data_IF_597626219081
#
_entry.id   IF_597626219081
#
_cell.length_a   1.000
_cell.length_b   1.000
_cell.length_c   1.000
_cell.angle_alpha   90.00
_cell.angle_beta   90.00
_cell.angle_gamma   90.00
#
_symmetry.space_group_name_H-M   'P 1'
#
loop_
_entity.id
_entity.type
_entity.pdbx_description
1 polymer ?
#
# COMPACT_ATOMS: atom_id res chain seq x y z
N UNK A 1 35.06 -57.77 -2.04
CA UNK A 1 35.50 -56.77 -2.49
C UNK A 1 34.21 -55.57 -2.27
N UNK A 2 34.43 -54.90 -1.54
CA UNK A 2 33.64 -53.47 -1.27
C UNK A 2 34.34 -52.60 -1.73
N UNK A 3 33.85 -52.06 -3.06
CA UNK A 3 34.31 -50.91 -4.22
C UNK A 3 34.29 -49.70 -3.50
N UNK A 4 35.03 -49.13 -2.85
CA UNK A 4 35.44 -47.73 -2.44
C UNK A 4 34.67 -46.54 -3.36
N UNK A 5 33.61 -46.49 -3.25
CA UNK A 5 33.53 -45.49 -4.41
C UNK A 5 33.82 -44.07 -3.35
N UNK A 6 34.77 -43.49 -3.85
CA UNK A 6 35.21 -42.71 -3.06
C UNK A 6 34.52 -41.33 -3.96
N UNK A 7 33.33 -40.72 -3.89
CA UNK A 7 32.15 -39.77 -4.13
C UNK A 7 33.17 -38.76 -4.22
N UNK A 8 33.71 -38.24 -5.32
CA UNK A 8 34.44 -36.98 -5.61
C UNK A 8 34.00 -35.88 -5.04
N UNK A 9 34.37 -35.07 -4.39
CA UNK A 9 33.71 -33.88 -3.80
C UNK A 9 33.68 -32.39 -4.97
N UNK A 10 32.43 -32.13 -5.17
CA UNK A 10 32.16 -31.15 -6.16
C UNK A 10 31.87 -29.71 -5.97
N UNK A 11 32.88 -28.77 -5.93
CA UNK A 11 32.80 -27.54 -5.48
C UNK A 11 31.26 -27.12 -6.67
N UNK A 12 30.55 -26.14 -5.97
CA UNK A 12 29.53 -25.72 -6.64
C UNK A 12 30.41 -24.32 -7.65
N UNK A 13 29.61 -24.05 -8.40
CA UNK A 13 29.94 -23.29 -8.89
C UNK A 13 28.71 -22.51 -9.83
N UNK A 14 28.52 -21.33 -9.78
CA UNK A 14 27.08 -20.58 -10.64
C UNK A 14 27.04 -20.38 -12.17
N UNK A 15 25.63 -20.84 -12.44
CA UNK A 15 25.17 -20.52 -13.93
C UNK A 15 25.45 -19.47 -14.17
N UNK A 16 24.62 -19.10 -15.19
CA UNK A 16 24.85 -17.69 -15.59
C UNK A 16 23.52 -16.90 -15.33
N UNK A 17 23.95 -15.23 -15.19
CA UNK A 17 22.86 -14.73 -14.63
C UNK A 17 21.50 -14.60 -15.53
N UNK A 18 20.24 -14.70 -14.66
CA UNK A 18 18.99 -14.76 -15.40
C UNK A 18 18.94 -12.98 -15.95
N UNK A 19 17.87 -13.02 -16.89
CA UNK A 19 17.78 -11.40 -17.13
C UNK A 19 17.49 -10.44 -16.19
N UNK A 20 17.70 -9.56 -16.42
CA UNK A 20 16.97 -8.09 -15.31
C UNK A 20 15.69 -8.51 -15.57
N UNK A 21 14.71 -8.52 -13.86
CA UNK A 21 13.70 -8.05 -14.15
C UNK A 21 13.11 -6.48 -14.36
N UNK A 22 11.55 -6.17 -14.29
CA UNK A 22 11.66 -4.89 -14.66
C UNK A 22 11.77 -4.22 -14.09
N UNK A 23 11.58 -2.84 -13.89
CA UNK A 23 12.24 -2.10 -13.12
C UNK A 23 10.90 -1.63 -11.90
N UNK A 24 11.18 -1.28 -10.98
CA UNK A 24 10.12 -1.29 -9.79
C UNK A 24 8.95 0.00 -9.95
N UNK A 25 9.94 1.22 -10.54
CA UNK A 25 9.33 2.45 -11.00
C UNK A 25 9.43 2.74 -12.19
N UNK A 26 8.57 3.60 -13.16
CA UNK A 26 9.14 4.07 -14.44
C UNK A 26 9.69 5.47 -14.23
N UNK A 27 9.73 5.72 -13.08
CA UNK A 27 10.80 7.39 -12.70
C UNK A 27 11.24 7.37 -11.55
N UNK A 28 11.44 8.82 -11.04
CA UNK A 28 11.97 9.11 -9.85
C UNK A 28 13.07 7.76 -9.03
N UNK A 29 13.56 7.30 -10.00
CA UNK A 29 14.83 6.07 -9.27
C UNK A 29 13.90 4.85 -8.87
N UNK A 30 14.31 3.81 -9.49
CA UNK A 30 13.91 2.34 -9.17
C UNK A 30 14.58 1.47 -9.01
N UNK A 31 14.68 0.39 -8.94
CA UNK A 31 15.54 -0.74 -8.94
C UNK A 31 14.85 -2.00 -9.42
N UNK A 32 16.22 -2.58 -10.14
CA UNK A 32 15.62 -3.44 -11.20
C UNK A 32 16.98 -4.94 -10.36
N UNK A 33 16.22 -5.91 -10.35
CA UNK A 33 16.93 -7.21 -10.00
C UNK A 33 17.10 -8.47 -10.79
N UNK A 34 18.11 -9.46 -10.86
CA UNK A 34 18.51 -10.59 -11.05
C UNK A 34 18.52 -11.65 -10.48
N UNK A 35 19.00 -12.72 -10.54
CA UNK A 35 19.37 -14.10 -9.96
C UNK A 35 19.93 -14.91 -10.82
N UNK A 36 21.02 -15.91 -9.70
CA UNK A 36 21.61 -16.71 -10.87
C UNK A 36 21.50 -17.93 -10.07
N UNK A 37 21.58 -19.16 -10.26
CA UNK A 37 21.74 -20.35 -9.64
C UNK A 37 23.01 -21.10 -9.40
N UNK A 38 22.91 -21.61 -8.44
CA UNK A 38 24.56 -22.80 -8.03
C UNK A 38 24.14 -24.24 -8.89
N UNK A 39 24.44 -24.08 -10.16
CA UNK A 39 23.69 -25.37 -11.16
C UNK A 39 24.99 -25.35 -12.27
N UNK A 40 26.31 -24.76 -11.68
CA UNK A 40 26.77 -25.11 -13.25
C UNK A 40 28.24 -25.39 -12.78
N UNK A 41 28.84 -26.33 -11.77
CA UNK A 41 28.04 -27.55 -11.51
C UNK A 41 27.52 -27.23 -10.08
N UNK A 42 26.17 -27.80 -9.30
CA UNK A 42 25.79 -27.95 -8.60
C UNK A 42 26.38 -28.71 -7.32
N UNK A 43 27.15 -28.13 -6.25
CA UNK A 43 27.76 -29.27 -5.17
C UNK A 43 27.14 -29.99 -4.57
N UNK A 44 28.36 -31.15 -4.80
CA UNK A 44 27.77 -32.50 -4.63
C UNK A 44 29.20 -33.43 -3.79
N UNK A 45 28.87 -34.37 -2.80
CA UNK A 45 29.66 -34.82 -1.95
C UNK A 45 30.25 -34.37 -1.22
N UNK A 46 29.61 -33.29 -0.62
CA UNK A 46 30.13 -32.58 0.59
C UNK A 46 31.01 -31.20 -0.33
N UNK A 47 30.71 -30.97 -1.54
CA UNK A 47 31.06 -29.98 -2.01
C UNK A 47 30.42 -28.69 -1.02
N UNK A 48 31.64 -27.48 -1.51
CA UNK A 48 30.93 -25.89 -1.20
C UNK A 48 29.96 -25.22 -1.73
N UNK A 49 29.73 -24.15 -1.36
CA UNK A 49 28.25 -24.00 -2.04
C UNK A 49 29.05 -22.53 -2.79
N UNK A 50 28.41 -22.54 -3.31
CA UNK A 50 28.48 -20.94 -4.69
C UNK A 50 28.96 -19.73 -3.86
N UNK A 51 30.48 -19.36 -3.89
CA UNK A 51 30.85 -18.45 -3.29
C UNK A 51 30.04 -17.00 -4.01
N UNK A 52 29.42 -15.94 -2.71
CA UNK A 52 29.12 -14.55 -3.20
C UNK A 52 27.40 -14.68 -3.35
N UNK A 53 26.64 -13.73 -3.96
CA UNK A 53 25.27 -13.65 -3.34
C UNK A 53 24.77 -14.09 -5.08
N UNK A 54 23.60 -14.77 -4.87
CA UNK A 54 22.54 -15.09 -5.62
C UNK A 54 21.32 -14.14 -5.88
N UNK A 55 21.57 -13.42 -6.04
CA UNK A 55 21.34 -12.11 -6.48
C UNK A 55 21.56 -10.83 -6.67
N UNK A 56 21.59 -10.14 -7.33
CA UNK A 56 22.13 -8.85 -7.68
C UNK A 56 21.17 -7.78 -8.31
N UNK A 57 21.64 -6.32 -7.84
CA UNK A 57 20.42 -5.44 -7.97
C UNK A 57 20.96 -3.90 -8.62
N UNK A 58 20.78 -3.21 -9.00
CA UNK A 58 20.80 -2.29 -10.10
C UNK A 58 19.85 -1.06 -10.40
N UNK A 59 20.07 0.14 -10.57
CA UNK A 59 19.33 1.14 -10.31
C UNK A 59 19.31 1.36 -12.01
N UNK A 60 17.22 1.90 -11.77
CA UNK A 60 16.69 1.95 -13.31
C UNK A 60 15.84 2.98 -13.07
N UNK A 61 15.05 3.88 -14.05
CA UNK A 61 14.49 4.89 -14.01
C UNK A 61 14.57 6.03 -13.25
N UNK A 62 16.05 6.34 -13.24
CA UNK A 62 16.71 7.73 -12.93
C UNK A 62 16.11 9.26 -12.75
N UNK A 63 15.36 9.10 -14.31
CA UNK A 63 14.79 10.50 -14.73
C UNK A 63 14.18 11.27 -13.83
N UNK A 64 13.80 11.94 -13.35
CA UNK A 64 12.65 12.72 -12.46
C UNK A 64 11.47 12.34 -13.10
N UNK A 65 10.66 12.05 -12.11
CA UNK A 65 9.58 11.63 -12.84
C UNK A 65 8.76 13.20 -13.36
N UNK A 66 7.69 13.06 -13.98
CA UNK A 66 6.88 14.22 -14.91
C UNK A 66 6.40 14.89 -13.72
N UNK A 67 7.08 15.96 -13.30
CA UNK A 67 6.40 16.87 -11.78
C UNK A 67 5.16 17.88 -13.48
N UNK A 68 4.05 17.62 -12.26
CA UNK A 68 2.82 18.27 -12.81
C UNK A 68 3.01 20.16 -12.97
N UNK A 69 3.53 20.58 -13.97
CA UNK A 69 3.81 22.07 -14.03
C UNK A 69 1.95 22.51 -13.07
N UNK A 70 2.69 23.27 -11.91
CA UNK A 70 1.69 24.07 -11.49
C UNK A 70 0.57 24.93 -12.56
N UNK A 71 -0.62 24.37 -12.58
CA UNK A 71 -1.26 25.42 -13.79
C UNK A 71 -2.12 24.56 -15.03
N UNK A 72 -1.58 23.06 -14.83
CA UNK A 72 -2.25 22.13 -15.61
C UNK A 72 -3.01 20.75 -15.37
N UNK A 73 -4.17 21.32 -14.87
CA UNK A 73 -5.05 19.93 -14.42
C UNK A 73 -5.32 18.96 -15.46
N UNK A 74 -4.90 17.63 -15.14
CA UNK A 74 -5.25 16.61 -15.66
C UNK A 74 -5.84 16.43 -15.17
N UNK A 75 -7.32 15.60 -15.71
CA UNK A 75 -8.94 14.92 -14.81
C UNK A 75 -8.72 13.67 -14.58
N UNK A 76 -7.16 13.45 -14.70
CA UNK A 76 -7.14 11.95 -13.74
C UNK A 76 -5.99 12.00 -13.48
N UNK A 77 -5.90 11.33 -11.80
CA UNK A 77 -4.42 11.30 -11.31
C UNK A 77 -3.06 9.96 -11.70
N UNK A 78 -2.56 9.73 -11.65
CA UNK A 78 -1.34 8.59 -12.17
C UNK A 78 -1.93 7.29 -11.42
N UNK A 79 -1.90 6.49 -11.80
CA UNK A 79 -2.27 5.25 -11.10
C UNK A 79 -1.73 4.87 -9.48
N UNK A 80 -2.37 4.56 -9.02
CA UNK A 80 -2.46 4.40 -7.49
C UNK A 80 -3.06 5.75 -6.68
N UNK A 81 -3.75 6.52 -7.52
CA UNK A 81 -3.96 7.83 -6.92
C UNK A 81 -5.42 8.11 -6.98
N UNK A 82 -5.55 8.82 -5.77
CA UNK A 82 -7.46 9.38 -5.91
C UNK A 82 -7.46 10.33 -6.33
N UNK A 83 -8.06 11.35 -7.38
CA UNK A 83 -8.54 12.44 -7.77
C UNK A 83 -9.62 13.33 -6.53
N UNK A 84 -9.33 14.13 -6.22
CA UNK A 84 -10.44 14.91 -5.43
C UNK A 84 -10.81 15.46 -6.16
N UNK A 85 -12.56 16.17 -5.78
CA UNK A 85 -13.40 16.67 -7.02
C UNK A 85 -13.19 18.11 -6.91
N UNK A 86 -12.34 18.44 -5.87
CA UNK A 86 -12.46 20.09 -5.98
C UNK A 86 -11.22 20.78 -5.42
N UNK A 87 -10.67 22.04 -5.13
CA UNK A 87 -9.98 22.05 -4.04
C UNK A 87 -8.28 22.85 -4.80
N UNK A 88 -7.53 22.69 -3.97
CA UNK A 88 -6.09 23.39 -4.59
C UNK A 88 -5.15 22.01 -4.48
N UNK A 89 -5.71 20.75 -3.42
CA UNK A 89 -4.98 19.44 -3.87
C UNK A 89 -6.03 18.44 -4.81
N UNK A 90 -5.34 17.87 -5.70
CA UNK A 90 -5.85 17.33 -6.42
C UNK A 90 -6.13 15.80 -6.73
N UNK A 91 -4.75 14.99 -6.17
CA UNK A 91 -4.50 13.91 -5.82
C UNK A 91 -4.07 13.33 -4.33
N UNK A 92 -4.29 12.21 -4.01
CA UNK A 92 -4.62 12.11 -2.36
C UNK A 92 -3.57 10.33 -3.36
N UNK A 93 -2.67 9.82 -2.73
CA UNK A 93 -2.94 8.14 -2.43
C UNK A 93 -4.06 7.42 -2.13
N UNK A 94 -4.39 5.93 -2.67
CA UNK A 94 -5.51 5.49 -2.71
C UNK A 94 -5.83 5.04 -1.25
N UNK A 95 -4.42 5.18 -0.47
CA UNK A 95 -4.51 4.62 0.89
C UNK A 95 -4.82 5.72 2.13
N UNK A 96 -5.51 6.59 1.44
CA UNK A 96 -5.96 8.00 2.18
C UNK A 96 -7.42 7.79 1.90
N UNK A 97 -7.93 6.93 1.06
CA UNK A 97 -9.27 7.37 0.53
C UNK A 97 -9.89 6.62 1.56
N UNK A 98 -11.14 7.08 1.76
CA UNK A 98 -12.40 6.39 3.18
C UNK A 98 -11.32 6.09 4.14
N UNK A 99 -10.35 6.97 4.54
CA UNK A 99 -9.64 6.53 6.41
C UNK A 99 -10.16 7.88 7.32
N UNK A 100 -11.18 8.28 7.28
CA UNK A 100 -12.08 9.46 7.91
C UNK A 100 -10.57 10.42 8.36
N UNK A 101 -10.09 10.52 7.40
CA UNK A 101 -9.22 12.19 7.53
C UNK A 101 -9.33 12.89 6.16
N UNK A 102 -9.43 14.16 6.22
CA UNK A 102 -9.96 15.05 5.27
C UNK A 102 -8.78 15.18 4.17
N UNK A 103 -8.35 14.56 3.76
CA UNK A 103 -6.83 14.78 2.87
C UNK A 103 -7.11 14.86 1.35
N UNK A 104 -8.04 15.50 1.17
CA UNK A 104 -8.75 16.69 0.13
C UNK A 104 -9.23 17.57 0.91
N UNK A 105 -8.82 19.03 0.15
CA UNK A 105 -9.09 19.59 0.80
C UNK A 105 -10.77 20.07 0.71
N UNK A 106 -11.51 19.45 0.25
CA UNK A 106 -12.95 19.79 -0.24
C UNK A 106 -13.22 18.43 0.33
N UNK A 107 -12.96 17.56 1.34
CA UNK A 107 -13.17 15.92 1.90
C UNK A 107 -13.95 15.01 1.07
N UNK A 108 -13.69 15.72 -0.19
CA UNK A 108 -14.43 14.66 -1.43
C UNK A 108 -13.96 12.81 -1.23
N UNK A 109 -12.78 12.76 -0.82
CA UNK A 109 -12.04 11.88 0.22
C UNK A 109 -12.89 10.64 0.70
N UNK A 110 -13.70 11.41 0.98
CA UNK A 110 -13.95 10.76 2.70
C UNK A 110 -16.01 10.54 2.44
N UNK A 111 -16.29 10.81 1.35
CA UNK A 111 -17.67 10.73 0.70
C UNK A 111 -18.11 9.46 0.55
N UNK A 112 -19.60 8.77 0.53
CA UNK A 112 -20.65 7.87 -0.10
C UNK A 112 -20.50 8.14 -1.71
N UNK A 113 -20.77 9.87 -1.75
CA UNK A 113 -21.26 9.72 -3.44
C UNK A 113 -20.01 10.33 -4.10
N UNK A 114 -18.50 10.76 -3.87
CA UNK A 114 -17.93 11.04 -4.57
C UNK A 114 -16.66 9.76 -4.51
N UNK A 115 -16.47 9.65 -3.49
CA UNK A 115 -15.37 8.45 -3.01
C UNK A 115 -15.74 7.04 -3.03
N UNK A 116 -16.86 6.94 -2.99
CA UNK A 116 -17.49 5.64 -2.62
C UNK A 116 -17.04 5.01 -1.44
N UNK A 117 -17.28 5.67 -0.34
CA UNK A 117 -16.54 5.39 1.20
C UNK A 117 -18.09 4.69 1.40
N UNK A 118 -17.81 3.47 2.16
CA UNK A 118 -18.93 2.57 2.97
C UNK A 118 -18.99 3.16 4.57
N UNK A 119 -17.48 3.33 5.09
CA UNK A 119 -17.72 3.67 6.56
C UNK A 119 -17.88 5.33 6.80
N UNK A 120 -18.56 6.24 5.69
CA UNK A 120 -18.69 7.42 6.32
C UNK A 120 -19.79 7.94 7.68
N UNK A 121 -20.38 6.37 7.89
CA UNK A 121 -21.05 6.57 9.32
C UNK A 121 -19.88 6.11 10.31
N UNK A 122 -19.13 5.42 10.19
CA UNK A 122 -17.92 5.65 11.05
C UNK A 122 -17.00 6.53 11.19
N UNK A 123 -16.78 7.45 9.68
CA UNK A 123 -15.78 8.88 10.13
C UNK A 123 -17.00 9.61 10.70
N UNK A 124 -17.94 9.77 10.91
CA UNK A 124 -19.05 11.27 11.61
C UNK A 124 -18.66 10.41 12.97
N UNK A 125 -18.47 9.07 13.52
CA UNK A 125 -18.46 9.12 14.61
C UNK A 125 -16.52 9.43 14.90
N UNK A 126 -15.62 9.37 14.44
CA UNK A 126 -14.53 9.73 14.85
C UNK A 126 -14.51 11.06 14.62
N UNK A 127 -14.83 11.91 13.70
CA UNK A 127 -14.63 13.21 13.59
C UNK A 127 -15.17 14.29 14.87
N UNK A 128 -15.96 13.58 15.63
CA UNK A 128 -16.71 14.47 16.75
C UNK A 128 -17.94 14.81 16.37
N UNK A 129 -18.45 15.13 14.81
CA UNK A 129 -19.68 15.80 14.45
C UNK A 129 -20.96 14.55 14.66
N UNK A 130 -20.71 13.18 15.32
CA UNK A 130 -21.65 12.74 15.83
C UNK A 130 -22.32 12.80 16.85
N UNK A 131 -23.48 13.10 17.02
CA UNK A 131 -24.58 13.29 18.02
C UNK A 131 -23.79 12.68 19.05
N UNK A 132 -23.63 12.96 20.24
CA UNK A 132 -22.92 11.61 21.48
C UNK A 132 -24.07 10.74 21.61
N UNK A 133 -24.09 9.50 21.34
CA UNK A 133 -24.94 8.60 22.14
C UNK A 133 -25.13 8.89 23.58
N UNK A 134 -24.77 9.76 24.52
CA UNK A 134 -25.09 10.46 25.96
C UNK A 134 -26.31 11.64 25.31
N UNK A 135 -25.75 12.46 24.70
CA UNK A 135 -26.92 13.39 23.90
C UNK A 135 -28.46 12.68 23.83
N UNK A 136 -28.10 11.39 22.90
CA UNK A 136 -29.62 10.80 22.50
C UNK A 136 -30.40 10.50 23.70
N UNK A 137 -29.57 9.41 24.74
CA UNK A 137 -29.79 9.26 25.94
C UNK A 137 -30.76 9.92 27.01
N UNK A 138 -30.29 11.17 26.86
CA UNK A 138 -30.66 12.71 27.60
C UNK A 138 -31.49 13.32 26.79
N UNK A 139 -31.98 12.68 25.59
CA UNK A 139 -33.27 13.19 25.07
C UNK A 139 -34.55 12.38 24.98
N UNK A 140 -33.74 10.95 25.17
CA UNK A 140 -35.07 9.61 25.30
C UNK A 140 -35.10 9.92 26.70
N UNK A 141 -34.57 9.70 27.69
CA UNK A 141 -34.64 10.21 29.52
C UNK A 141 -35.52 11.03 29.60
N UNK A 142 -35.54 12.42 29.00
CA UNK A 142 -36.46 13.48 28.95
C UNK A 142 -37.59 12.90 28.88
N UNK A 143 -38.13 12.71 27.51
CA UNK A 143 -39.21 12.18 26.92
C UNK A 143 -39.91 11.44 27.77
N UNK A 144 -39.05 10.18 28.02
CA UNK A 144 -39.84 9.58 29.01
C UNK A 144 -40.34 10.06 30.73
N UNK A 145 -39.43 10.94 30.84
CA UNK A 145 -39.77 11.73 32.05
C UNK A 145 -40.89 12.88 31.96
N UNK A 146 -40.80 13.65 30.96
CA UNK A 146 -42.10 14.15 30.54
C UNK A 146 -43.30 13.36 30.16
N UNK A 147 -43.42 12.20 29.57
CA UNK A 147 -44.65 11.12 29.87
C UNK A 147 -45.47 10.69 30.76
N UNK A 148 -44.18 10.32 31.56
CA UNK A 148 -44.55 10.44 33.20
C UNK A 148 -45.03 11.29 34.38
N UNK A 149 -44.68 12.38 33.76
CA UNK A 149 -45.60 13.20 34.34
C UNK A 149 -46.95 13.76 34.12
N UNK A 150 -46.68 13.61 32.46
CA UNK A 150 -48.76 13.67 32.19
C UNK A 150 -49.00 12.40 32.93
N UNK A 151 -48.90 11.37 32.88
CA UNK A 151 -49.33 10.17 33.49
C UNK A 151 -50.22 10.08 34.90
N UNK A 152 -49.27 11.08 35.59
CA UNK A 152 -49.36 10.74 36.70
C UNK A 152 -50.08 12.09 37.65
N UNK A 153 -50.81 12.79 36.74
CA UNK A 153 -51.96 14.26 36.41
C UNK A 153 -53.18 13.85 36.64
#
# INVERSE_FOLDING_TARGET
>A
MATNIETSKVDGSWGSWGQWGTCSVTCGGGQWSRTRICDNPAPANGGQDCPGASSDYGDCSTDACPTVAAGQYQQQCPSGYFTCQSGGMTCIQEIYKCDCSSDCDDGSDETDTYAGCTNVAECLLKSGAGISVASMIVLMTSLTAALAFILNQ
#
